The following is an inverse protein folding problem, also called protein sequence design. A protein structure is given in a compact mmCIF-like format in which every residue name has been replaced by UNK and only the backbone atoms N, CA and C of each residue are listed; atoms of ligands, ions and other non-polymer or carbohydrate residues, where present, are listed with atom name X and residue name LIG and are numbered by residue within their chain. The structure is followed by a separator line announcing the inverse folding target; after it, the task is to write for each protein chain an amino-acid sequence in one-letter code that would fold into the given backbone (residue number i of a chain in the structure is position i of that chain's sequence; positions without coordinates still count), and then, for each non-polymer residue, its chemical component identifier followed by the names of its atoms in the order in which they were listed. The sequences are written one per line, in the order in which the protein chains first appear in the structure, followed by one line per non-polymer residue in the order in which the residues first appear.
data_IF_314811988891
#
_entry.id   IF_314811988891
#
_cell.length_a   1.000
_cell.length_b   1.000
_cell.length_c   1.000
_cell.angle_alpha   90.00
_cell.angle_beta   90.00
_cell.angle_gamma   90.00
#
_symmetry.space_group_name_H-M   'P 1'
#
loop_
_entity.id
_entity.type
_entity.pdbx_description
1 polymer ?
#
# COMPACT_ATOMS: atom_id res chain seq x y z
N UNK A 1 -22.73 -12.86 1.41
CA UNK A 1 -22.68 -11.67 0.74
C UNK A 1 -22.14 -10.49 1.88
N UNK A 2 -21.59 -9.13 1.11
CA UNK A 2 -21.66 -8.05 1.99
C UNK A 2 -23.21 -7.41 1.89
N UNK A 3 -23.42 -7.11 3.00
CA UNK A 3 -25.24 -6.11 3.20
C UNK A 3 -24.59 -4.52 3.16
N UNK A 4 -24.53 -3.82 2.29
CA UNK A 4 -24.57 -2.46 2.43
C UNK A 4 -26.19 -1.93 2.68
N UNK A 5 -26.52 -0.93 3.55
CA UNK A 5 -27.24 -0.41 4.33
C UNK A 5 -27.10 1.38 4.57
N UNK A 6 -27.77 2.33 3.68
CA UNK A 6 -27.70 3.50 3.88
C UNK A 6 -28.79 4.28 4.30
N UNK A 7 -28.50 5.17 5.68
CA UNK A 7 -29.64 6.04 6.26
C UNK A 7 -29.43 7.53 5.75
N UNK A 8 -30.34 8.16 5.28
CA UNK A 8 -30.56 9.50 4.82
C UNK A 8 -30.80 10.24 6.13
N UNK A 9 -30.19 11.02 5.79
CA UNK A 9 -29.95 12.52 7.28
C UNK A 9 -30.19 13.81 6.93
N UNK A 10 -31.18 13.96 6.80
CA UNK A 10 -32.11 14.90 6.20
C UNK A 10 -33.10 15.88 7.62
N UNK A 11 -32.38 16.08 8.45
CA UNK A 11 -32.62 16.96 10.28
C UNK A 11 -31.45 17.73 10.02
N UNK A 12 -31.79 19.25 9.83
CA UNK A 12 -30.76 20.18 9.67
C UNK A 12 -29.86 20.40 11.06
N UNK A 13 -31.06 20.21 12.27
CA UNK A 13 -30.45 20.06 13.32
C UNK A 13 -28.58 18.79 13.82
N UNK A 14 -29.24 17.66 13.11
CA UNK A 14 -28.52 16.62 13.18
C UNK A 14 -27.32 16.70 12.42
N UNK A 15 -27.62 17.75 10.87
CA UNK A 15 -26.68 18.01 9.91
C UNK A 15 -25.82 18.88 10.74
N UNK A 16 -25.91 20.09 11.13
CA UNK A 16 -25.51 20.80 11.68
C UNK A 16 -24.23 20.37 12.74
N UNK A 17 -25.07 19.61 13.44
CA UNK A 17 -24.12 18.67 14.78
C UNK A 17 -23.32 17.74 14.25
N UNK A 18 -23.23 17.25 13.42
CA UNK A 18 -22.13 16.40 12.63
C UNK A 18 -21.18 16.97 11.77
N UNK A 19 -21.67 18.31 10.99
CA UNK A 19 -20.51 19.48 10.47
C UNK A 19 -19.84 19.75 11.69
N UNK A 20 -20.25 20.57 12.50
CA UNK A 20 -19.65 20.90 14.08
C UNK A 20 -18.63 20.23 14.48
N UNK A 21 -19.07 18.99 14.68
CA UNK A 21 -17.93 17.80 15.24
C UNK A 21 -16.60 17.36 14.04
N UNK A 22 -16.84 17.55 12.94
CA UNK A 22 -15.74 17.26 11.81
C UNK A 22 -15.02 18.38 11.62
N UNK A 23 -15.72 19.43 11.86
CA UNK A 23 -14.95 21.00 11.79
C UNK A 23 -13.86 21.03 13.59
N UNK A 24 -14.65 21.06 14.16
CA UNK A 24 -13.71 20.91 15.60
C UNK A 24 -13.22 19.46 16.32
N UNK A 25 -13.10 18.39 15.72
CA UNK A 25 -13.23 17.34 16.00
C UNK A 25 -11.78 16.49 15.23
N UNK A 26 -11.81 16.93 14.07
CA UNK A 26 -11.03 16.16 12.52
C UNK A 26 -10.13 17.26 11.80
N UNK A 27 -9.24 17.29 12.68
CA UNK A 27 -7.83 18.54 11.62
C UNK A 27 -7.63 17.58 10.88
N UNK A 28 -7.30 16.92 10.35
CA UNK A 28 -7.27 16.02 8.51
C UNK A 28 -7.67 15.18 8.18
N UNK A 29 -8.56 15.12 6.95
CA UNK A 29 -8.81 13.40 6.59
C UNK A 29 -7.25 13.03 5.77
N UNK A 30 -7.60 12.00 5.56
CA UNK A 30 -6.34 10.32 4.52
C UNK A 30 -6.86 10.36 3.57
N UNK A 31 -6.15 10.39 2.64
CA UNK A 31 -7.27 9.96 1.07
C UNK A 31 -6.67 8.44 0.96
N UNK A 32 -8.01 7.73 1.25
CA UNK A 32 -7.59 6.50 1.54
C UNK A 32 -7.49 5.57 0.07
N UNK A 33 -8.40 6.27 -0.92
CA UNK A 33 -8.58 5.65 -1.81
C UNK A 33 -9.12 7.28 -3.18
N UNK A 34 -8.73 7.40 -4.27
CA UNK A 34 -9.52 8.35 -5.14
C UNK A 34 -8.47 9.24 -5.34
N UNK A 35 -7.46 9.49 -4.98
CA UNK A 35 -6.38 10.22 -5.12
C UNK A 35 -6.81 11.64 -7.06
N UNK A 36 -6.63 10.62 -7.69
CA UNK A 36 -6.68 10.92 -9.00
C UNK A 36 -8.34 11.98 -9.38
N UNK A 37 -9.46 11.68 -8.48
CA UNK A 37 -10.92 11.80 -8.59
C UNK A 37 -10.64 13.21 -7.38
N UNK A 38 -10.00 13.22 -6.01
CA UNK A 38 -9.57 14.37 -5.00
C UNK A 38 -9.24 15.96 -6.04
N UNK A 39 -7.82 15.16 -7.25
CA UNK A 39 -7.02 16.49 -7.47
C UNK A 39 -7.94 16.53 -9.01
N UNK A 40 -8.61 15.99 -9.56
CA UNK A 40 -9.53 16.59 -10.68
C UNK A 40 -10.92 17.30 -9.84
N UNK A 41 -11.42 17.46 -9.00
CA UNK A 41 -12.49 17.97 -7.94
C UNK A 41 -11.36 19.59 -7.64
N UNK A 42 -10.21 19.49 -7.29
CA UNK A 42 -9.54 20.67 -6.92
C UNK A 42 -10.01 21.38 -8.43
N UNK A 43 -9.07 20.63 -9.18
CA UNK A 43 -8.56 21.52 -10.72
C UNK A 43 -10.33 22.61 -11.17
N UNK A 44 -11.25 21.27 -10.58
CA UNK A 44 -12.94 22.00 -11.29
C UNK A 44 -12.87 23.23 -9.96
N UNK A 45 -12.78 23.56 -8.85
CA UNK A 45 -12.68 24.50 -7.75
C UNK A 45 -11.82 25.45 -8.89
N UNK A 46 -10.50 25.37 -9.27
CA UNK A 46 -9.80 26.44 -9.57
C UNK A 46 -10.23 27.27 -11.01
N UNK A 47 -10.98 26.29 -11.85
CA UNK A 47 -11.82 26.41 -13.51
C UNK A 47 -12.49 27.45 -13.06
N UNK A 48 -13.36 27.27 -11.82
CA UNK A 48 -15.14 27.74 -11.69
C UNK A 48 -14.84 28.49 -10.42
N UNK A 49 -14.47 29.61 -9.54
CA UNK A 49 -13.98 30.20 -8.43
C UNK A 49 -15.03 30.51 -7.88
N UNK A 50 -15.99 31.14 -8.73
CA UNK A 50 -17.27 31.40 -8.59
C UNK A 50 -18.72 31.14 -8.36
N UNK A 51 -18.44 29.76 -8.30
CA UNK A 51 -19.27 28.55 -8.07
C UNK A 51 -19.36 28.09 -6.70
N UNK A 52 -20.32 27.90 -5.90
CA UNK A 52 -20.50 26.96 -4.99
C UNK A 52 -20.25 25.59 -4.53
N UNK A 53 -21.00 24.93 -5.99
CA UNK A 53 -20.99 23.93 -6.16
C UNK A 53 -19.60 23.13 -6.88
N UNK A 54 -18.73 23.90 -7.33
CA UNK A 54 -17.32 23.82 -7.60
C UNK A 54 -16.58 23.29 -6.24
N UNK A 55 -16.97 24.41 -5.42
CA UNK A 55 -16.15 24.06 -4.03
C UNK A 55 -16.52 22.89 -2.96
N UNK A 56 -17.01 21.78 -3.86
CA UNK A 56 -17.41 20.72 -2.72
C UNK A 56 -17.34 19.38 -3.61
N UNK A 57 -16.94 18.14 -3.41
CA UNK A 57 -16.99 17.09 -3.96
C UNK A 57 -17.78 15.91 -3.44
N UNK A 58 -18.76 14.78 -3.42
CA UNK A 58 -18.41 13.93 -2.75
C UNK A 58 -17.26 13.11 -2.47
N UNK A 59 -17.50 12.85 -1.08
CA UNK A 59 -16.69 11.68 -0.27
C UNK A 59 -17.13 10.71 0.47
N UNK A 60 -16.18 9.75 0.97
CA UNK A 60 -16.94 9.10 1.98
C UNK A 60 -16.18 8.97 3.17
N UNK A 61 -16.17 8.88 4.58
CA UNK A 61 -15.41 9.00 5.63
C UNK A 61 -15.55 7.42 6.12
N UNK A 62 -14.39 7.14 6.33
CA UNK A 62 -14.46 5.85 7.23
C UNK A 62 -13.93 6.28 8.38
N UNK A 63 -13.62 5.62 9.58
CA UNK A 63 -13.24 5.99 10.36
C UNK A 63 -11.82 5.26 11.08
N UNK A 64 -10.33 5.37 11.30
CA UNK A 64 -9.44 4.52 11.08
C UNK A 64 -9.57 2.98 11.53
N UNK A 65 -10.56 3.49 13.18
CA UNK A 65 -10.21 2.14 13.83
C UNK A 65 -11.44 1.03 12.94
N UNK A 66 -11.97 1.55 11.98
CA UNK A 66 -12.68 0.36 11.18
C UNK A 66 -12.30 -0.11 9.85
N UNK A 67 -10.97 0.34 9.53
CA UNK A 67 -10.12 0.28 8.30
C UNK A 67 -9.51 -0.81 8.57
N UNK A 68 -9.42 -1.78 7.63
CA UNK A 68 -7.94 -2.91 7.60
C UNK A 68 -7.71 -2.74 6.85
N UNK A 69 -6.07 -2.74 6.58
CA UNK A 69 -5.45 -2.21 5.52
C UNK A 69 -4.68 -3.88 5.36
N UNK A 70 -5.17 -4.35 4.12
CA UNK A 70 -4.72 -5.38 3.80
C UNK A 70 -3.28 -5.76 2.82
N UNK A 71 -2.24 -6.38 3.03
CA UNK A 71 -1.32 -6.93 2.12
C UNK A 71 -1.51 -6.86 0.77
N UNK A 72 -0.55 -6.36 0.06
CA UNK A 72 -0.35 -6.26 -1.60
C UNK A 72 0.72 -6.88 -1.91
N UNK A 73 0.70 -8.83 -1.90
CA UNK A 73 2.13 -9.08 -2.39
C UNK A 73 2.43 -9.00 -3.96
N UNK A 74 3.90 -9.15 -3.77
CA UNK A 74 4.52 -8.99 -5.38
C UNK A 74 5.03 -10.38 -6.05
N UNK A 75 4.06 -10.54 -6.91
CA UNK A 75 4.75 -12.15 -7.63
C UNK A 75 5.32 -12.07 -8.77
N UNK A 76 6.70 -12.09 -8.80
CA UNK A 76 7.64 -11.77 -10.10
C UNK A 76 7.79 -13.96 -10.76
N UNK A 77 7.69 -13.12 -12.03
CA UNK A 77 7.65 -14.73 -12.83
C UNK A 77 8.93 -15.50 -13.04
N UNK A 78 10.28 -14.67 -12.79
CA UNK A 78 11.92 -15.05 -13.00
C UNK A 78 12.35 -14.24 -11.98
N UNK A 79 13.50 -14.71 -11.67
CA UNK A 79 14.77 -14.06 -11.47
C UNK A 79 15.94 -13.41 -12.32
N UNK A 80 15.42 -12.75 -13.27
CA UNK A 80 16.25 -12.01 -14.19
C UNK A 80 17.40 -12.81 -14.78
N UNK A 81 17.61 -13.91 -15.00
CA UNK A 81 18.33 -15.32 -15.30
C UNK A 81 19.36 -15.39 -14.19
N UNK A 82 18.78 -15.17 -13.16
CA UNK A 82 19.79 -15.73 -12.13
C UNK A 82 19.50 -17.01 -12.01
N UNK A 83 19.94 -17.95 -11.22
CA UNK A 83 19.88 -18.86 -10.38
C UNK A 83 19.75 -18.21 -9.00
N UNK A 84 18.46 -19.30 -8.41
CA UNK A 84 18.74 -18.76 -6.89
C UNK A 84 19.78 -18.89 -6.16
N UNK A 85 20.44 -19.74 -5.83
CA UNK A 85 21.52 -19.11 -5.16
C UNK A 85 22.08 -18.06 -5.42
N UNK A 86 22.48 -17.90 -6.82
CA UNK A 86 22.86 -16.04 -6.89
C UNK A 86 21.78 -15.26 -6.70
N UNK A 87 20.82 -15.29 -7.07
CA UNK A 87 20.05 -14.55 -6.17
C UNK A 87 20.30 -14.37 -4.81
N UNK A 88 20.13 -15.25 -3.52
CA UNK A 88 20.37 -15.63 -2.62
C UNK A 88 21.49 -14.58 -2.25
N UNK A 89 22.58 -15.21 -2.62
CA UNK A 89 24.16 -14.76 -2.09
C UNK A 89 23.95 -12.71 -2.56
N UNK A 90 22.84 -12.11 -3.74
CA UNK A 90 22.90 -10.94 -4.01
C UNK A 90 22.17 -10.21 -2.95
N UNK A 91 20.83 -10.58 -2.76
CA UNK A 91 20.09 -10.48 -1.26
C UNK A 91 20.86 -10.20 -0.14
N UNK A 92 21.41 -11.35 0.06
CA UNK A 92 22.36 -11.05 1.17
C UNK A 92 22.64 -9.83 1.71
N UNK A 93 23.71 -9.02 0.51
CA UNK A 93 24.35 -7.36 0.28
C UNK A 93 23.28 -6.36 1.05
N UNK A 94 21.36 -6.98 1.00
CA UNK A 94 21.08 -5.56 1.37
C UNK A 94 20.18 -6.03 2.53
N UNK A 95 20.32 -7.49 2.68
CA UNK A 95 18.83 -8.17 3.71
C UNK A 95 19.68 -9.51 4.74
N UNK A 96 19.18 -9.63 6.30
CA UNK A 96 19.35 -10.97 6.82
C UNK A 96 18.24 -11.83 6.64
N UNK A 97 18.70 -13.12 6.19
CA UNK A 97 17.68 -14.11 5.69
C UNK A 97 17.43 -14.72 6.45
N UNK A 98 16.16 -15.40 6.73
CA UNK A 98 16.17 -16.82 7.66
C UNK A 98 15.09 -17.69 7.13
N UNK A 99 15.45 -18.93 7.44
CA UNK A 99 14.22 -19.90 6.47
C UNK A 99 13.17 -19.96 7.43
N UNK A 100 12.16 -20.03 7.17
CA UNK A 100 10.91 -20.31 7.70
C UNK A 100 10.30 -21.92 6.85
N UNK A 101 9.72 -22.35 7.98
CA UNK A 101 8.61 -23.66 8.09
C UNK A 101 7.48 -22.94 7.91
N UNK A 102 7.43 -22.10 7.79
CA UNK A 102 5.78 -21.90 8.00
C UNK A 102 5.21 -20.31 6.93
N UNK A 103 5.13 -19.72 6.43
CA UNK A 103 4.53 -18.60 5.69
C UNK A 103 4.47 -17.40 6.47
N UNK A 104 5.52 -16.51 5.94
CA UNK A 104 5.95 -15.34 6.79
C UNK A 104 5.19 -14.13 6.39
N UNK A 105 4.47 -13.67 7.46
CA UNK A 105 4.27 -12.48 7.19
C UNK A 105 4.95 -11.16 8.37
N UNK A 106 5.25 -10.31 7.74
CA UNK A 106 6.08 -9.06 8.34
C UNK A 106 5.06 -8.78 10.00
N UNK A 107 6.31 -8.48 10.82
CA UNK A 107 5.80 -8.05 12.19
C UNK A 107 5.82 -6.75 12.86
N UNK A 108 7.12 -6.12 12.00
CA UNK A 108 7.75 -4.80 12.29
C UNK A 108 8.15 -4.37 10.81
N UNK A 109 8.40 -2.88 10.93
CA UNK A 109 9.01 -2.14 9.93
C UNK A 109 10.46 -2.98 9.06
N UNK A 110 10.23 -2.55 8.01
CA UNK A 110 12.06 -3.31 7.62
C UNK A 110 11.95 -5.02 7.51
N UNK A 111 10.55 -5.87 7.86
CA UNK A 111 10.53 -6.92 7.46
C UNK A 111 10.18 -7.28 6.15
N UNK A 112 9.91 -8.14 5.82
CA UNK A 112 9.22 -9.15 4.24
C UNK A 112 9.36 -10.64 4.57
N UNK A 113 7.96 -11.24 4.00
CA UNK A 113 8.53 -12.50 3.64
C UNK A 113 8.54 -12.94 2.36
N UNK A 114 9.48 -13.99 1.98
CA UNK A 114 9.86 -14.05 0.58
C UNK A 114 9.06 -15.65 0.50
N UNK A 115 8.43 -16.14 -0.09
CA UNK A 115 8.34 -17.47 -0.81
C UNK A 115 9.14 -17.73 -2.16
N UNK A 116 10.15 -18.63 -2.60
CA UNK A 116 11.11 -19.11 -3.13
C UNK A 116 11.34 -20.60 -3.85
N UNK A 117 11.33 -21.31 -4.76
CA UNK A 117 11.53 -22.75 -4.55
C UNK A 117 10.90 -23.44 -3.47
N UNK A 118 9.70 -23.35 -3.23
CA UNK A 118 9.23 -24.27 -2.28
C UNK A 118 9.46 -23.49 -0.94
N UNK A 119 9.94 -22.96 -0.66
CA UNK A 119 9.68 -22.23 1.07
C UNK A 119 9.97 -20.93 1.34
N UNK A 120 9.83 -20.39 2.42
CA UNK A 120 9.89 -19.37 3.35
C UNK A 120 10.58 -18.88 3.77
N UNK A 121 10.88 -17.61 3.88
CA UNK A 121 12.05 -17.05 4.33
C UNK A 121 11.08 -15.78 4.96
N UNK A 122 12.14 -15.20 6.12
CA UNK A 122 12.14 -13.88 6.50
C UNK A 122 13.11 -13.38 6.19
N UNK A 123 12.64 -11.92 5.74
CA UNK A 123 14.15 -11.27 5.27
C UNK A 123 13.86 -9.59 6.57
N UNK A 124 14.81 -9.35 6.69
CA UNK A 124 14.94 -7.88 7.57
C UNK A 124 15.90 -7.32 6.74
N UNK A 125 15.80 -6.11 6.23
CA UNK A 125 16.91 -5.09 6.00
C UNK A 125 17.39 -4.82 6.49
N UNK A 126 19.25 -4.44 6.12
CA UNK A 126 19.86 -4.31 6.69
C UNK A 126 20.24 -2.30 6.98
N UNK A 127 20.61 -1.92 8.17
CA UNK A 127 20.64 -0.32 8.17
C UNK A 127 21.83 -0.19 7.13
N UNK A 128 21.28 1.06 6.57
CA UNK A 128 22.31 2.07 5.62
C UNK A 128 21.83 1.37 3.85
N UNK A 129 20.75 0.08 4.05
CA UNK A 129 20.67 -0.36 2.74
C UNK A 129 19.55 0.66 2.13
N UNK A 130 18.89 1.53 3.50
CA UNK A 130 17.57 2.58 2.81
C UNK A 130 17.65 3.71 3.50
N UNK A 131 16.96 4.93 3.15
CA UNK A 131 17.22 6.11 3.37
C UNK A 131 16.24 6.43 4.45
N UNK A 132 16.22 7.66 5.09
CA UNK A 132 15.84 7.53 6.12
C UNK A 132 14.66 9.27 5.68
N UNK A 133 14.74 9.38 4.94
CA UNK A 133 13.51 10.47 4.27
C UNK A 133 12.15 9.77 4.12
N UNK A 134 10.77 10.42 4.03
CA UNK A 134 9.80 10.06 3.78
C UNK A 134 9.45 8.94 3.00
N UNK A 135 9.82 8.84 1.81
CA UNK A 135 9.82 7.92 0.90
C UNK A 135 10.43 6.72 0.63
N UNK A 136 11.80 6.85 1.61
CA UNK A 136 13.15 6.02 0.90
C UNK A 136 12.68 4.61 2.17
N UNK A 137 12.36 5.58 3.27
CA UNK A 137 12.29 4.48 4.95
C UNK A 137 10.82 3.65 4.71
N UNK A 138 9.97 3.57 3.36
CA UNK A 138 9.05 2.98 3.41
C UNK A 138 9.37 1.76 2.93
N UNK A 139 8.65 0.54 3.27
CA UNK A 139 9.15 -1.40 2.89
C UNK A 139 8.66 -1.02 1.59
N UNK A 140 8.11 -0.86 1.21
CA UNK A 140 7.26 -0.35 -0.34
C UNK A 140 8.66 0.09 -1.27
N UNK A 141 8.96 1.15 -0.94
CA UNK A 141 10.26 1.92 -1.37
C UNK A 141 11.60 0.61 -1.50
N UNK A 142 11.62 0.53 -0.22
CA UNK A 142 12.91 -0.84 0.17
C UNK A 142 12.89 -1.71 -0.74
N UNK A 143 11.68 -2.28 -0.84
CA UNK A 143 11.53 -3.86 -1.54
C UNK A 143 11.53 -3.09 -3.44
N UNK A 144 10.91 -2.29 -3.54
CA UNK A 144 10.89 -1.80 -4.72
C UNK A 144 12.39 -1.32 -5.57
N UNK A 145 12.93 -0.74 -4.74
CA UNK A 145 14.48 -0.60 -5.13
C UNK A 145 15.82 -1.77 -4.76
N UNK A 146 15.67 -2.48 -3.68
CA UNK A 146 16.35 -3.16 -3.41
C UNK A 146 16.33 -4.60 -3.97
N UNK A 147 15.04 -5.13 -4.10
CA UNK A 147 14.76 -6.48 -4.89
C UNK A 147 14.52 -6.13 -6.12
N UNK A 148 13.10 -5.48 -6.09
CA UNK A 148 12.62 -5.78 -8.13
C UNK A 148 13.41 -4.77 -8.99
N UNK A 149 13.72 -3.20 -8.55
CA UNK A 149 14.90 -2.70 -9.27
C UNK A 149 16.33 -3.56 -9.71
N UNK A 150 17.05 -3.24 -8.31
CA UNK A 150 18.49 -3.97 -8.22
C UNK A 150 18.61 -5.17 -8.54
N UNK A 151 17.71 -6.10 -8.28
CA UNK A 151 17.95 -7.68 -8.53
C UNK A 151 17.03 -8.13 -9.67
N UNK A 152 16.32 -8.00 -9.68
CA UNK A 152 14.99 -8.24 -11.05
C UNK A 152 14.99 -7.58 -12.21
N UNK A 153 15.40 -5.96 -12.22
CA UNK A 153 15.12 -5.14 -13.36
C UNK A 153 14.50 -4.52 -13.11
N UNK A 154 13.08 -4.93 -12.76
CA UNK A 154 11.66 -4.18 -12.84
C UNK A 154 11.53 -3.24 -12.05
N UNK A 155 11.73 -2.16 -13.49
CA UNK A 155 11.97 -0.55 -12.46
C UNK A 155 10.41 0.22 -12.72
N UNK A 156 9.32 -0.40 -13.49
CA UNK A 156 8.28 0.54 -13.76
C UNK A 156 6.96 -1.02 -13.33
N UNK A 157 6.93 -0.92 -12.52
CA UNK A 157 6.16 -2.40 -11.69
C UNK A 157 4.31 -2.40 -12.43
N UNK A 158 4.03 -1.05 -13.05
CA UNK A 158 2.78 -0.78 -13.55
C UNK A 158 3.10 -1.41 -15.25
N UNK A 159 4.25 -1.37 -15.65
CA UNK A 159 4.20 -2.01 -17.21
C UNK A 159 5.08 -3.15 -16.87
N UNK A 160 6.01 -3.28 -16.32
CA UNK A 160 6.84 -4.60 -16.32
C UNK A 160 5.90 -5.65 -16.42
N UNK A 161 5.92 -6.96 -17.73
CA UNK A 161 4.81 -8.09 -17.74
C UNK A 161 5.33 -9.59 -16.75
N UNK A 162 6.26 -9.51 -15.74
CA UNK A 162 7.26 -9.80 -15.39
C UNK A 162 6.70 -10.10 -13.83
N UNK A 163 5.84 -9.15 -13.65
CA UNK A 163 5.45 -8.87 -12.21
C UNK A 163 3.74 -9.11 -12.08
N UNK A 164 3.07 -9.33 -10.82
CA UNK A 164 1.60 -9.68 -10.91
C UNK A 164 1.76 -9.43 -9.43
N UNK A 165 0.36 -8.76 -8.76
CA UNK A 165 -0.07 -8.61 -7.81
C UNK A 165 -1.20 -9.73 -7.14
N UNK A 166 -1.43 -9.93 -5.68
CA UNK A 166 -1.98 -10.77 -4.91
C UNK A 166 -2.22 -10.05 -3.44
N UNK A 167 -3.83 -9.80 -3.83
CA UNK A 167 -4.28 -9.09 -2.60
C UNK A 167 -4.26 -9.63 -1.09
N UNK A 168 -3.61 -9.30 -0.10
CA UNK A 168 -4.10 -10.18 1.11
C UNK A 168 -5.37 -11.00 1.60
N UNK A 169 -6.21 -10.31 1.02
CA UNK A 169 -7.75 -10.94 1.14
C UNK A 169 -7.57 -12.36 1.19
N UNK A 170 -6.78 -12.85 -0.02
CA UNK A 170 -6.30 -14.22 -0.68
C UNK A 170 -5.71 -15.17 0.51
N UNK A 171 -4.92 -14.32 1.15
CA UNK A 171 -4.29 -15.13 2.15
C UNK A 171 -3.12 -15.49 1.66
N UNK A 172 -2.01 -15.95 2.62
CA UNK A 172 -0.53 -16.69 2.28
C UNK A 172 -0.46 -17.56 1.22
N UNK A 173 -1.43 -18.58 1.72
CA UNK A 173 -1.51 -19.81 0.84
C UNK A 173 -1.44 -19.27 -0.50
N UNK A 174 -2.53 -18.53 -0.95
CA UNK A 174 -2.24 -18.10 -2.48
C UNK A 174 -0.74 -18.05 -3.12
N UNK A 175 0.02 -17.55 -2.39
CA UNK A 175 1.34 -17.19 -2.54
C UNK A 175 2.71 -18.56 -3.12
N UNK A 176 1.60 -19.69 -2.40
CA UNK A 176 2.43 -21.18 -2.58
C UNK A 176 2.18 -21.98 -3.87
#
# INVERSE_FOLDING_TARGET
GVQHTIWVVDVDETIEKITGLFNDKVPCTYIADGHHRAAAAAKVSEIFPESEDAKYFLTTIFPASELSILDYNRVVKDLNGLSSEKFFSRLQDDFFITLSNKPVKPAQLHEFGMYLDGKWYFLTSRKGTFTEDPIGVLDVSILSKNILDKLLDIKDQRTDKRIDFVGGIRGLGELE
#
